data_IF_305372258222
#
_entry.id   IF_305372258222
#
_cell.length_a   1.000
_cell.length_b   1.000
_cell.length_c   1.000
_cell.angle_alpha   90.00
_cell.angle_beta   90.00
_cell.angle_gamma   90.00
#
_symmetry.space_group_name_H-M   'P 1'
#
loop_
_entity.id
_entity.type
_entity.pdbx_description
1 polymer ?
#
# COMPACT_ATOMS: atom_id res chain seq x y z
N UNK A 1 37.17 26.96 -1.70
CA UNK A 1 36.49 26.31 -1.10
C UNK A 1 36.79 25.08 -1.24
N UNK A 2 36.85 24.51 0.18
CA UNK A 2 37.77 23.16 0.84
C UNK A 2 36.84 21.93 0.09
N UNK A 3 37.16 20.85 -0.33
CA UNK A 3 36.35 19.58 -0.37
C UNK A 3 35.98 18.81 1.00
N UNK A 4 36.15 19.19 2.12
CA UNK A 4 36.32 18.78 3.05
C UNK A 4 34.14 19.31 3.43
N UNK A 5 34.03 20.17 3.12
CA UNK A 5 32.83 21.17 2.88
C UNK A 5 31.78 20.65 2.54
N UNK A 6 32.13 19.59 1.04
CA UNK A 6 30.82 19.08 -0.27
C UNK A 6 30.58 17.19 0.51
N UNK A 7 31.63 16.97 1.18
CA UNK A 7 31.76 15.65 1.83
C UNK A 7 30.65 15.47 2.90
N UNK A 8 30.44 16.20 3.57
CA UNK A 8 29.71 16.67 4.98
C UNK A 8 28.15 16.92 4.23
N UNK A 9 27.93 17.51 2.86
CA UNK A 9 26.78 18.06 2.82
C UNK A 9 26.08 16.38 2.04
N UNK A 10 26.74 15.83 1.30
CA UNK A 10 26.25 14.83 1.09
C UNK A 10 26.00 13.63 1.67
N UNK A 11 26.91 13.61 2.97
CA UNK A 11 26.81 12.34 3.73
C UNK A 11 25.50 12.77 4.86
N UNK A 12 25.12 13.56 4.75
CA UNK A 12 24.05 14.51 5.30
C UNK A 12 22.60 14.24 4.74
N UNK A 13 22.91 13.91 3.08
CA UNK A 13 21.56 13.99 2.56
C UNK A 13 21.75 12.21 2.37
N UNK A 14 22.52 11.53 2.12
CA UNK A 14 22.56 10.40 2.27
C UNK A 14 22.36 9.41 3.24
N UNK A 15 22.36 10.25 4.32
CA UNK A 15 21.93 9.96 6.15
C UNK A 15 20.28 10.40 5.57
N UNK A 16 20.23 11.17 5.95
CA UNK A 16 18.59 11.38 5.49
C UNK A 16 17.81 10.77 4.76
N UNK A 17 18.28 10.36 3.07
CA UNK A 17 17.70 9.70 2.53
C UNK A 17 17.71 7.77 3.14
N UNK A 18 18.44 7.49 3.53
CA UNK A 18 18.37 6.41 4.25
C UNK A 18 17.14 5.80 5.81
N UNK A 19 16.79 7.15 6.53
CA UNK A 19 16.24 7.48 7.59
C UNK A 19 15.03 8.08 6.63
N UNK A 20 14.48 8.42 5.48
CA UNK A 20 13.29 8.48 4.92
C UNK A 20 12.92 7.29 4.22
N UNK A 21 14.03 6.50 3.68
CA UNK A 21 13.19 5.18 3.00
C UNK A 21 13.02 3.98 4.25
N UNK A 22 13.28 4.05 5.71
CA UNK A 22 12.55 3.20 6.43
C UNK A 22 11.20 3.85 7.03
N UNK A 23 11.01 5.09 6.85
CA UNK A 23 9.67 5.56 7.69
C UNK A 23 8.81 6.39 6.17
N UNK A 24 7.91 6.00 6.71
CA UNK A 24 6.47 6.42 5.60
C UNK A 24 6.54 7.89 6.54
N UNK A 25 7.14 8.86 5.12
CA UNK A 25 6.73 10.00 5.25
C UNK A 25 5.54 10.46 5.13
N UNK A 26 4.57 11.04 6.13
CA UNK A 26 3.14 11.42 6.77
C UNK A 26 3.07 12.69 6.90
N UNK A 27 2.14 13.34 5.78
CA UNK A 27 1.79 14.66 6.50
C UNK A 27 0.54 14.94 7.84
N UNK A 28 1.04 14.88 8.76
CA UNK A 28 0.41 15.20 9.70
C UNK A 28 -0.87 15.70 9.60
N UNK A 29 -2.57 15.11 10.47
CA UNK A 29 -3.34 15.73 10.44
C UNK A 29 -3.98 15.32 8.79
N UNK A 30 -3.58 14.43 7.68
CA UNK A 30 -3.78 13.93 6.66
C UNK A 30 -4.58 12.70 6.82
N UNK A 31 -4.27 11.99 7.91
CA UNK A 31 -5.17 10.44 8.43
C UNK A 31 -6.92 10.73 7.98
N UNK A 32 -7.39 9.98 7.35
CA UNK A 32 -8.93 9.61 7.21
C UNK A 32 -9.53 8.99 8.40
N UNK A 33 -10.53 9.34 8.57
CA UNK A 33 -10.93 8.53 10.12
C UNK A 33 -11.59 7.16 9.34
N UNK A 34 -11.47 6.14 10.19
CA UNK A 34 -11.53 4.95 10.15
C UNK A 34 -12.80 4.34 9.57
N UNK A 35 -14.28 4.95 10.09
CA UNK A 35 -15.33 5.20 9.14
C UNK A 35 -15.32 5.11 8.03
N UNK A 36 -14.62 6.63 7.02
CA UNK A 36 -14.45 7.28 5.78
C UNK A 36 -13.60 5.89 5.18
N UNK A 37 -12.53 5.67 5.50
CA UNK A 37 -11.69 4.36 4.96
C UNK A 37 -13.04 3.50 4.92
N UNK A 38 -13.55 2.70 5.85
CA UNK A 38 -14.49 1.73 5.47
C UNK A 38 -15.90 2.07 4.62
N UNK A 39 -16.14 3.07 4.63
CA UNK A 39 -17.20 3.59 3.34
C UNK A 39 -16.57 3.56 2.22
N UNK A 40 -15.09 4.24 1.80
CA UNK A 40 -14.69 4.03 0.99
C UNK A 40 -14.16 2.52 -0.22
N UNK A 41 -13.82 1.87 1.05
CA UNK A 41 -13.64 0.04 0.26
C UNK A 41 -14.61 -0.46 0.36
N UNK A 42 -16.11 -0.37 1.21
CA UNK A 42 -17.18 -0.70 0.76
C UNK A 42 -17.79 -0.21 -0.72
N UNK A 43 -17.34 1.27 -0.87
CA UNK A 43 -17.78 1.74 -2.06
C UNK A 43 -16.69 0.95 -3.33
N UNK A 44 -16.14 1.28 -3.31
CA UNK A 44 -14.93 0.30 -3.93
C UNK A 44 -14.74 -0.70 -4.49
N UNK A 45 -14.87 -2.04 -3.73
CA UNK A 45 -15.59 -2.71 -3.63
C UNK A 45 -16.79 -3.31 -4.36
N UNK A 46 -18.24 -2.52 -4.09
CA UNK A 46 -19.25 -2.88 -4.63
C UNK A 46 -19.26 -1.78 -6.53
N UNK A 47 -18.50 -0.89 -6.57
CA UNK A 47 -18.18 -0.27 -7.68
C UNK A 47 -17.54 -1.29 -8.99
N UNK A 48 -16.38 -2.18 -8.31
CA UNK A 48 -15.51 -1.87 -9.24
C UNK A 48 -15.46 -3.78 -9.21
N UNK A 49 -15.68 -4.33 -8.10
CA UNK A 49 -14.71 -5.77 -7.51
C UNK A 49 -16.41 -6.47 -7.60
N UNK A 50 -17.46 -6.00 -7.33
CA UNK A 50 -19.06 -6.80 -7.21
C UNK A 50 -19.08 -8.02 -6.55
N UNK A 51 -18.50 -7.37 -5.27
CA UNK A 51 -18.86 -7.99 -4.09
C UNK A 51 -17.10 -9.11 -3.73
N UNK A 52 -16.71 -9.52 -4.24
CA UNK A 52 -15.59 -10.70 -4.52
C UNK A 52 -14.31 -10.11 -3.03
N UNK A 53 -14.56 -9.29 -2.90
CA UNK A 53 -13.18 -8.71 -1.52
C UNK A 53 -14.00 -8.31 -0.81
N UNK A 54 -14.03 -9.19 0.61
CA UNK A 54 -14.05 -8.38 2.06
C UNK A 54 -13.70 -6.97 2.08
N UNK A 55 -14.76 -5.86 2.06
CA UNK A 55 -14.11 -4.29 2.14
C UNK A 55 -13.50 -4.35 3.93
N UNK A 56 -13.98 -5.11 4.65
CA UNK A 56 -12.99 -5.23 5.66
C UNK A 56 -11.66 -5.68 5.99
N UNK A 57 -10.75 -6.57 4.43
CA UNK A 57 -10.09 -6.43 4.57
C UNK A 57 -9.21 -4.76 3.90
N UNK A 58 -9.78 -4.69 2.98
CA UNK A 58 -9.01 -3.14 2.35
C UNK A 58 -8.97 -2.00 3.75
N UNK A 59 -9.76 -2.41 4.72
CA UNK A 59 -10.20 -1.02 5.66
C UNK A 59 -8.88 -1.25 6.90
N UNK A 60 -8.50 -2.86 7.02
CA UNK A 60 -7.52 -3.23 7.83
C UNK A 60 -5.84 -3.10 7.05
N UNK A 61 -6.01 -3.00 5.85
CA UNK A 61 -4.79 -2.98 5.26
C UNK A 61 -4.44 -1.52 5.12
N UNK A 62 -5.13 -0.83 4.81
CA UNK A 62 -5.22 0.74 4.54
C UNK A 62 -4.44 1.25 6.19
N UNK A 63 -5.18 0.84 7.21
CA UNK A 63 -4.91 1.35 8.39
C UNK A 63 -3.58 0.36 8.74
N UNK A 64 -2.82 -0.70 8.37
CA UNK A 64 -1.27 -0.77 8.77
C UNK A 64 -0.07 -0.46 7.72
N UNK A 65 -0.89 0.09 6.70
CA UNK A 65 0.14 0.28 5.56
C UNK A 65 0.39 1.67 5.64
N UNK A 66 -0.46 3.07 5.94
CA UNK A 66 -0.15 4.60 5.58
C UNK A 66 -1.07 4.77 6.85
N UNK A 67 -1.40 4.00 7.99
CA UNK A 67 -1.98 4.65 9.00
C UNK A 67 -3.63 5.61 8.51
N UNK A 68 -4.19 5.17 7.80
CA UNK A 68 -5.12 5.98 6.91
C UNK A 68 -5.02 6.97 6.19
N UNK A 69 -3.69 7.49 6.06
CA UNK A 69 -2.61 8.66 5.66
C UNK A 69 -3.10 8.49 3.58
N UNK A 70 -4.01 8.95 2.97
CA UNK A 70 -3.60 8.98 1.72
C UNK A 70 -2.43 9.73 1.11
N UNK A 71 -1.60 10.31 1.79
CA UNK A 71 -0.60 11.48 1.20
C UNK A 71 0.61 10.54 1.96
N UNK A 72 0.62 9.12 2.18
CA UNK A 72 1.90 8.35 2.93
C UNK A 72 2.85 7.98 1.19
N UNK A 73 3.79 8.66 1.64
CA UNK A 73 5.03 7.82 0.39
C UNK A 73 6.01 7.28 1.14
N UNK A 74 6.70 5.91 0.64
CA UNK A 74 7.62 5.27 1.05
C UNK A 74 8.88 5.03 -0.10
N UNK A 75 9.63 5.14 0.14
CA UNK A 75 10.91 4.83 -1.20
C UNK A 75 11.33 3.28 -0.48
N UNK A 76 11.38 2.34 -1.49
CA UNK A 76 11.38 1.00 -1.44
C UNK A 76 13.02 0.80 -1.64
N UNK A 77 14.22 0.54 -0.90
CA UNK A 77 15.26 1.26 -1.02
C UNK A 77 16.07 -0.46 -2.16
N UNK A 78 15.30 -1.22 -1.86
CA UNK A 78 15.75 -2.48 -2.81
C UNK A 78 14.73 -2.65 -3.59
N UNK A 79 13.96 -2.00 -4.26
CA UNK A 79 13.37 -1.63 -5.71
C UNK A 79 13.37 0.00 -6.42
N UNK A 80 13.53 0.18 -7.36
CA UNK A 80 13.83 1.06 -7.89
C UNK A 80 12.31 2.01 -7.93
N UNK A 81 11.51 2.08 -7.09
CA UNK A 81 10.03 2.00 -6.42
C UNK A 81 9.92 3.03 -5.21
N UNK A 82 8.52 3.58 -5.35
CA UNK A 82 8.00 3.85 -4.15
C UNK A 82 6.35 3.35 -3.92
N UNK A 83 6.12 2.99 -2.59
CA UNK A 83 4.68 2.88 -2.30
C UNK A 83 4.12 4.09 -1.67
N UNK A 84 3.12 4.79 -2.62
CA UNK A 84 1.97 5.48 -2.41
C UNK A 84 0.88 5.45 -1.63
N UNK A 85 0.33 6.71 -1.19
CA UNK A 85 -1.51 6.93 -1.16
C UNK A 85 -1.80 5.86 0.40
N UNK A 86 -2.80 5.65 0.29
CA UNK A 86 -3.71 5.12 1.56
C UNK A 86 -3.42 3.52 1.52
N UNK A 87 -2.98 2.81 0.28
CA UNK A 87 -3.13 1.47 0.36
C UNK A 87 -1.38 1.30 0.25
N UNK A 88 -0.25 2.19 0.21
CA UNK A 88 0.88 1.69 -0.12
C UNK A 88 1.17 0.68 -1.48
N UNK A 89 0.34 0.89 -2.44
CA UNK A 89 0.93 0.23 -3.81
C UNK A 89 1.97 0.88 -4.10
N UNK A 90 2.83 0.21 -4.27
CA UNK A 90 3.59 0.41 -5.55
C UNK A 90 3.07 1.11 -6.82
N UNK A 91 4.00 1.68 -7.09
CA UNK A 91 3.36 2.80 -8.77
C UNK A 91 3.85 1.96 -9.31
N UNK A 92 4.45 0.98 -9.60
CA UNK A 92 5.02 -0.12 -10.82
C UNK A 92 4.15 -1.52 -10.42
N UNK A 93 3.10 -1.51 -9.33
CA UNK A 93 2.75 -2.44 -9.15
C UNK A 93 1.21 -1.74 -10.27
N UNK A 94 0.63 -1.26 -9.29
CA UNK A 94 -0.44 -0.04 -10.03
C UNK A 94 -0.41 -0.17 -11.72
N UNK A 95 1.10 0.37 -11.88
CA UNK A 95 0.62 0.75 -13.65
C UNK A 95 0.37 -1.27 -14.51
N UNK A 96 1.32 -1.64 -13.54
CA UNK A 96 1.49 -3.52 -14.51
C UNK A 96 0.06 -3.96 -14.11
N UNK A 97 -0.83 -3.36 -12.96
CA UNK A 97 -1.88 -4.04 -12.71
C UNK A 97 -2.92 -3.16 -14.09
N UNK A 98 -2.71 -1.79 -14.32
CA UNK A 98 -3.65 -1.59 -15.12
C UNK A 98 -3.07 -1.70 -16.57
N UNK A 99 -1.76 -1.77 -16.92
CA UNK A 99 -1.20 -1.85 -18.40
C UNK A 99 -0.97 -3.66 -18.79
N UNK A 100 -1.38 -4.50 -17.61
CA UNK A 100 -1.22 -5.98 -18.38
C UNK A 100 -2.26 -6.53 -17.38
N UNK A 101 -3.11 -6.82 -16.24
CA UNK A 101 -3.82 -7.36 -15.78
C UNK A 101 -5.69 -6.81 -15.93
N UNK A 102 -5.39 -5.83 -16.46
CA UNK A 102 -6.93 -5.77 -16.85
C UNK A 102 -7.51 -4.80 -15.91
N UNK A 103 -6.94 -4.14 -14.74
CA UNK A 103 -8.00 -3.42 -14.30
C UNK A 103 -7.69 -1.86 -14.44
N UNK A 104 -8.66 -1.37 -15.03
CA UNK A 104 -8.64 0.16 -16.26
C UNK A 104 -9.80 0.90 -15.77
N UNK A 105 -10.61 0.42 -14.46
CA UNK A 105 -11.95 1.30 -14.27
C UNK A 105 -11.37 2.58 -13.90
N UNK A 106 -10.12 2.93 -13.81
CA UNK A 106 -9.74 4.30 -13.46
C UNK A 106 -8.67 4.41 -14.42
N UNK A 107 -8.44 5.70 -14.76
CA UNK A 107 -6.92 6.22 -15.47
C UNK A 107 -5.71 5.20 -15.21
N UNK A 108 -4.52 5.39 -16.14
CA UNK A 108 -3.48 4.63 -15.68
C UNK A 108 -2.34 5.44 -14.43
N UNK A 109 -2.25 4.90 -13.67
CA UNK A 109 -1.78 5.37 -12.20
C UNK A 109 -0.15 5.95 -12.12
N UNK A 110 -0.16 7.21 -11.60
CA UNK A 110 1.25 7.78 -11.08
C UNK A 110 1.47 7.74 -10.17
N UNK A 111 2.48 8.57 -9.89
CA UNK A 111 2.86 9.13 -8.00
C UNK A 111 1.43 9.83 -7.68
N UNK A 112 1.15 10.90 -8.27
CA UNK A 112 0.01 11.91 -7.52
C UNK A 112 -0.94 11.35 -7.60
N UNK A 113 -1.55 10.93 -8.64
CA UNK A 113 -2.53 9.88 -8.72
C UNK A 113 -3.41 9.26 -7.58
N UNK A 114 -2.20 8.51 -7.34
CA UNK A 114 -2.28 7.33 -6.29
C UNK A 114 -2.40 8.37 -4.63
N UNK A 115 -2.13 8.99 -4.97
CA UNK A 115 -2.41 10.30 -3.35
C UNK A 115 -3.50 10.43 -3.33
N UNK A 116 -4.47 10.40 -4.53
CA UNK A 116 -5.84 10.48 -4.20
C UNK A 116 -6.19 9.12 -3.52
N UNK A 117 -7.73 9.17 -2.67
CA UNK A 117 -7.64 7.95 -1.80
C UNK A 117 -8.67 7.00 -2.36
N UNK A 118 -9.28 7.08 -3.17
CA UNK A 118 -10.02 6.93 -4.10
C UNK A 118 -9.54 5.55 -4.90
N UNK A 119 -8.41 6.67 -5.66
CA UNK A 119 -7.60 5.49 -6.84
C UNK A 119 -6.54 5.14 -5.83
N UNK A 120 -6.21 5.28 -4.75
CA UNK A 120 -5.42 4.37 -4.12
C UNK A 120 -5.92 3.07 -3.63
N UNK A 121 -7.51 3.11 -2.95
CA UNK A 121 -7.94 2.01 -2.61
C UNK A 121 -8.14 1.22 -3.74
N UNK A 122 -8.76 1.98 -5.09
CA UNK A 122 -9.20 1.23 -6.11
C UNK A 122 -7.98 0.24 -6.41
N UNK A 123 -6.80 0.77 -6.41
CA UNK A 123 -5.51 0.39 -6.99
C UNK A 123 -4.85 -0.71 -5.69
N UNK A 124 -4.81 -0.78 -4.61
CA UNK A 124 -5.18 -1.84 -3.70
C UNK A 124 -5.38 -2.87 -3.75
N UNK A 125 -7.25 -2.39 -3.88
CA UNK A 125 -8.05 -3.70 -4.10
C UNK A 125 -7.83 -4.31 -4.91
N UNK A 126 -7.67 -4.19 -6.25
CA UNK A 126 -7.03 -4.80 -7.84
C UNK A 126 -6.31 -5.74 -7.06
N UNK A 127 -5.36 -5.20 -6.42
CA UNK A 127 -4.16 -6.47 -6.27
C UNK A 127 -4.38 -6.75 -5.32
N UNK A 128 -5.43 -6.86 -4.14
CA UNK A 128 -5.97 -8.15 -3.26
C UNK A 128 -6.25 -8.82 -4.51
N UNK A 129 -7.49 -8.52 -5.44
CA UNK A 129 -8.39 -9.18 -5.98
C UNK A 129 -7.32 -10.31 -6.94
N UNK A 130 -6.60 -9.46 -7.50
CA UNK A 130 -5.15 -10.51 -8.44
C UNK A 130 -4.66 -11.66 -7.56
N UNK A 131 -4.27 -10.82 -6.02
CA UNK A 131 -3.23 -12.32 -5.22
C UNK A 131 -4.75 -13.49 -4.62
N UNK A 132 -5.57 -12.88 -4.89
CA UNK A 132 -6.92 -13.83 -3.96
C UNK A 132 -7.18 -15.10 -5.49
N UNK A 133 -6.92 -14.73 -6.36
CA UNK A 133 -6.78 -16.05 -7.33
C UNK A 133 -5.31 -16.09 -8.20
N UNK A 134 -4.08 -16.09 -7.12
CA UNK A 134 -3.26 -15.78 -7.93
C UNK A 134 -2.22 -17.22 -8.62
N UNK A 135 -2.36 -17.20 -9.53
CA UNK A 135 -2.12 -18.36 -10.78
C UNK A 135 -3.18 -19.44 -10.79
N UNK A 136 -4.10 -19.34 -10.59
CA UNK A 136 -5.42 -19.72 -10.62
C UNK A 136 -5.90 -20.60 -9.49
N UNK A 137 -5.26 -20.23 -8.21
CA UNK A 137 -5.60 -20.75 -7.03
C UNK A 137 -6.16 -19.63 -5.91
N UNK A 138 -7.50 -20.13 -5.75
CA UNK A 138 -7.80 -19.53 -4.27
C UNK A 138 -7.13 -19.21 -2.93
N UNK A 139 -6.75 -18.10 -3.03
CA UNK A 139 -5.50 -17.69 -1.50
C UNK A 139 -6.48 -17.35 -0.03
N UNK A 140 -5.67 -18.16 0.99
CA UNK A 140 -6.63 -17.44 2.27
C UNK A 140 -6.16 -15.68 2.27
N UNK A 141 -6.56 -15.52 3.41
CA UNK A 141 -6.51 -14.07 3.48
C UNK A 141 -5.23 -14.03 4.11
N UNK A 142 -4.83 -14.56 5.20
CA UNK A 142 -3.06 -14.52 5.44
C UNK A 142 -2.25 -14.62 4.50
N UNK A 143 -2.28 -15.43 3.17
CA UNK A 143 -1.49 -15.63 2.10
C UNK A 143 -1.30 -14.42 1.18
N UNK A 144 -2.60 -13.70 1.32
CA UNK A 144 -2.76 -12.68 0.46
C UNK A 144 -2.26 -11.03 1.43
N UNK A 145 -2.46 -11.12 2.64
CA UNK A 145 -2.05 -9.97 3.44
C UNK A 145 -0.50 -9.70 2.90
N UNK A 146 0.29 -11.27 3.81
CA UNK A 146 1.31 -11.65 3.23
C UNK A 146 2.28 -11.20 2.44
N UNK A 147 1.77 -11.67 1.26
CA UNK A 147 1.82 -11.61 -0.63
C UNK A 147 2.22 -9.83 -0.84
N UNK A 148 1.30 -9.62 -0.12
CA UNK A 148 0.94 -8.01 -0.27
C UNK A 148 1.91 -7.07 -0.07
N UNK A 149 2.52 -7.36 1.25
CA UNK A 149 3.66 -6.73 2.01
C UNK A 149 5.03 -7.42 1.23
N UNK A 150 5.23 -8.52 0.67
CA UNK A 150 6.25 -9.56 0.47
C UNK A 150 5.97 -9.75 -0.69
N UNK A 151 5.49 -9.79 -1.36
CA UNK A 151 5.43 -10.31 -2.78
C UNK A 151 4.89 -11.55 -3.07
N UNK A 152 4.52 -12.09 -4.06
CA UNK A 152 3.20 -13.36 -4.40
C UNK A 152 4.00 -14.45 -3.54
N UNK A 153 4.13 -14.99 -2.86
CA UNK A 153 4.00 -16.96 -1.86
C UNK A 153 5.17 -16.46 -0.55
N UNK A 154 6.20 -15.11 -0.88
CA UNK A 154 6.79 -14.88 0.32
C UNK A 154 6.09 -14.78 2.02
N UNK A 155 6.59 -15.68 2.77
CA UNK A 155 6.60 -15.85 4.12
C UNK A 155 7.46 -16.09 4.97
N UNK A 156 7.53 -14.70 5.53
CA UNK A 156 9.24 -14.64 6.24
C UNK A 156 8.87 -14.05 8.02
N UNK A 157 9.79 -13.64 9.18
CA UNK A 157 9.41 -13.06 10.22
C UNK A 157 8.45 -11.59 9.89
N UNK A 158 9.21 -10.92 8.91
CA UNK A 158 8.77 -9.10 8.14
C UNK A 158 7.07 -9.71 8.26
N UNK A 159 6.37 -10.49 6.99
CA UNK A 159 5.37 -10.85 6.50
C UNK A 159 4.47 -11.38 7.78
N UNK A 160 4.73 -12.08 8.14
CA UNK A 160 4.00 -12.81 9.58
C UNK A 160 4.03 -11.97 10.25
N UNK A 161 4.74 -10.78 11.18
CA UNK A 161 4.43 -9.58 11.43
C UNK A 161 3.29 -8.96 10.98
N UNK A 162 3.32 -8.88 9.83
CA UNK A 162 2.59 -7.67 8.82
C UNK A 162 0.91 -8.42 8.99
N UNK A 163 1.00 -9.76 9.02
CA UNK A 163 -0.24 -10.83 9.11
C UNK A 163 -0.72 -10.24 10.89
N UNK A 164 0.23 -10.22 11.55
CA UNK A 164 -0.18 -9.51 13.53
C UNK A 164 -1.21 -8.75 13.27
N UNK A 165 -0.07 -7.68 12.56
CA UNK A 165 -0.97 -6.33 12.97
C UNK A 165 -2.37 -6.15 12.03
N UNK A 166 -2.14 -6.76 11.02
CA UNK A 166 -3.36 -6.70 9.86
C UNK A 166 -4.44 -7.19 11.16
N UNK A 167 -4.04 -8.40 11.73
CA UNK A 167 -5.09 -9.32 12.52
C UNK A 167 -5.68 -8.29 13.37
N UNK A 168 -4.78 -7.49 14.39
CA UNK A 168 -5.50 -6.00 15.41
C UNK A 168 -6.34 -5.16 15.10
N UNK A 169 -5.70 -4.67 13.43
CA UNK A 169 -6.13 -3.68 12.77
C UNK A 169 -7.91 -3.80 12.58
N UNK A 170 -8.17 -5.48 12.05
CA UNK A 170 -9.16 -6.49 11.52
C UNK A 170 -9.97 -6.03 12.58
N UNK A 171 -9.68 -6.45 13.69
CA UNK A 171 -10.34 -6.88 15.07
C UNK A 171 -11.08 -5.45 16.04
N UNK A 172 -10.05 -4.35 15.43
CA UNK A 172 -10.16 -2.85 16.20
C UNK A 172 -11.15 -2.45 15.31
N UNK A 173 -11.64 -2.89 14.05
CA UNK A 173 -12.89 -2.42 13.20
C UNK A 173 -14.14 -3.31 13.09
N UNK A 174 -14.17 -4.45 13.63
CA UNK A 174 -15.17 -5.30 13.72
C UNK A 174 -15.68 -5.05 15.49
N UNK A 175 -15.34 -4.18 16.30
CA UNK A 175 -15.85 -3.94 17.72
C UNK A 175 -16.62 -2.60 17.60
#
# INVERSE_FOLDING_TARGET
MSAARQIAVLAGLAGLFAVLSKKTLALPGAALPPGSVGALAVETVNRYFGGRIDPMILAAMAKIESGNNPLALRFEPHLPDYSVGLMQTLVGTAQWLWRDMGYRALPEPDAASLTDAATSMYFGAAYVDWLSNYRGVRRSEQWIVESYNGGPGNSNSQTRNHWQKYLAAKAALGG
#
